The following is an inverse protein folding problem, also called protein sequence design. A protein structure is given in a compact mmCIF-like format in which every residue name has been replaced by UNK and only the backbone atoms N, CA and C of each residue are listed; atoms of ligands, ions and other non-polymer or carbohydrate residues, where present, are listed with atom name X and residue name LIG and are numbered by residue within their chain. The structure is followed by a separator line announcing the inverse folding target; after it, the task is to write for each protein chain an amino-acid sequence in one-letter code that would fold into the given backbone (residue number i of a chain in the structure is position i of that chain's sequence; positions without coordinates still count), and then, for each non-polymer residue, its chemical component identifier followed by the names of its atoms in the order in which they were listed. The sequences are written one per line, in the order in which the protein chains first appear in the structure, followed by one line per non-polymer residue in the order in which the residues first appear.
data_IF_695706068880
#
_entry.id   IF_695706068880
#
_cell.length_a   1.000
_cell.length_b   1.000
_cell.length_c   1.000
_cell.angle_alpha   90.00
_cell.angle_beta   90.00
_cell.angle_gamma   90.00
#
_symmetry.space_group_name_H-M   'P 1'
#
loop_
_entity.id
_entity.type
_entity.pdbx_description
1 polymer ?
#
# COMPACT_ATOMS: atom_id res chain seq x y z
N UNK A 1 2.59 -3.26 10.01
CA UNK A 1 3.02 -1.59 10.26
C UNK A 1 2.61 -1.15 9.19
N UNK A 2 2.35 0.54 9.76
CA UNK A 2 1.81 1.26 8.96
C UNK A 2 2.67 2.58 8.23
N UNK A 3 2.13 2.51 7.02
CA UNK A 3 3.18 3.49 6.13
C UNK A 3 2.34 4.87 5.35
N UNK A 4 2.25 5.80 5.74
CA UNK A 4 1.60 7.42 5.51
C UNK A 4 2.27 7.32 3.51
N UNK A 5 1.07 8.04 2.66
CA UNK A 5 1.04 7.73 1.46
C UNK A 5 1.75 9.18 1.10
N UNK A 6 2.71 9.88 0.44
CA UNK A 6 2.52 11.00 0.06
C UNK A 6 2.65 10.99 -1.44
N UNK A 7 1.61 12.42 -1.99
CA UNK A 7 1.94 12.45 -3.44
C UNK A 7 3.02 13.13 -3.94
N UNK A 8 3.62 12.93 -4.80
CA UNK A 8 5.10 13.23 -5.28
C UNK A 8 4.43 14.03 -6.67
N UNK A 9 3.59 13.97 -7.68
CA UNK A 9 3.11 14.36 -8.96
C UNK A 9 2.14 15.33 -8.46
N UNK A 10 1.54 16.13 -9.26
CA UNK A 10 0.29 17.01 -9.24
C UNK A 10 -0.84 16.56 -9.41
N UNK A 11 -1.00 15.12 -10.13
CA UNK A 11 -1.86 14.61 -10.68
C UNK A 11 -2.20 14.01 -9.07
N UNK A 12 -1.46 13.66 -8.47
CA UNK A 12 -1.98 12.76 -7.14
C UNK A 12 -1.44 11.37 -7.49
N UNK A 13 -1.03 11.01 -8.52
CA UNK A 13 -1.31 9.53 -8.99
C UNK A 13 -0.07 8.79 -8.37
N UNK A 14 1.03 9.76 -8.40
CA UNK A 14 2.07 8.60 -8.09
C UNK A 14 2.58 9.37 -6.14
N UNK A 15 2.74 8.15 -5.72
CA UNK A 15 2.46 7.45 -3.99
C UNK A 15 4.10 7.76 -3.12
N UNK A 16 4.62 8.45 -2.48
CA UNK A 16 6.03 7.60 -1.64
C UNK A 16 5.49 7.17 -0.10
N UNK A 17 6.05 6.16 0.36
CA UNK A 17 5.47 5.49 1.54
C UNK A 17 6.79 5.60 2.28
N UNK A 18 6.18 6.34 3.12
CA UNK A 18 7.42 6.72 4.05
C UNK A 18 6.97 5.83 5.45
N UNK A 19 7.82 5.48 6.73
CA UNK A 19 8.08 4.89 7.47
C UNK A 19 6.81 5.55 8.66
N UNK A 20 6.54 4.69 9.25
CA UNK A 20 5.79 5.44 10.47
C UNK A 20 5.61 4.82 11.80
N UNK A 21 5.36 4.88 13.06
CA UNK A 21 5.27 4.80 14.21
C UNK A 21 3.30 4.83 14.66
N UNK A 22 2.94 4.90 13.31
CA UNK A 22 1.17 5.12 13.88
C UNK A 22 0.44 4.32 13.96
N UNK A 23 -0.36 3.69 15.00
CA UNK A 23 -1.77 2.74 14.68
C UNK A 23 -2.33 3.38 13.41
N UNK A 24 -3.02 1.91 13.22
CA UNK A 24 -4.12 1.54 12.06
C UNK A 24 -5.05 2.97 12.23
N UNK A 25 -5.58 3.04 13.34
CA UNK A 25 -6.38 4.16 14.05
C UNK A 25 -6.39 5.34 13.61
N UNK A 26 -5.16 6.03 13.93
CA UNK A 26 -4.00 6.88 13.52
C UNK A 26 -4.41 7.22 12.76
N UNK A 27 -3.70 6.20 11.74
CA UNK A 27 -3.37 6.64 10.65
C UNK A 27 -4.81 6.75 9.33
N UNK A 28 -5.76 6.05 9.91
CA UNK A 28 -7.39 5.90 9.01
C UNK A 28 -7.80 7.26 9.16
N UNK A 29 -7.21 7.98 10.63
CA UNK A 29 -8.19 9.23 10.72
C UNK A 29 -7.64 10.76 10.13
N UNK A 30 -5.78 10.59 10.11
CA UNK A 30 -4.81 11.33 9.78
C UNK A 30 -4.38 11.63 8.38
N UNK A 31 -4.55 10.29 7.13
CA UNK A 31 -3.77 9.91 6.59
C UNK A 31 -4.98 9.78 5.59
N UNK A 32 -4.79 10.66 4.23
CA UNK A 32 -5.79 10.18 3.02
C UNK A 32 -5.64 9.02 2.81
N UNK A 33 -3.91 8.48 2.61
CA UNK A 33 -3.74 7.68 1.94
C UNK A 33 -2.55 6.35 2.78
N UNK A 34 -2.70 5.61 2.86
CA UNK A 34 -1.70 4.86 4.00
C UNK A 34 -1.31 3.54 3.13
N UNK A 35 -0.57 2.51 3.34
CA UNK A 35 -0.13 1.20 3.22
C UNK A 35 -0.10 0.63 4.57
N UNK A 36 -0.59 -0.96 4.87
CA UNK A 36 -0.13 -1.48 5.96
C UNK A 36 0.49 -2.73 5.20
N UNK A 37 1.55 -3.31 5.90
CA UNK A 37 2.14 -4.51 5.72
C UNK A 37 1.12 -5.88 6.20
N UNK A 38 1.21 -7.06 5.30
CA UNK A 38 0.42 -8.33 5.31
C UNK A 38 1.69 -9.20 5.40
N UNK A 39 1.83 -9.76 6.24
CA UNK A 39 3.21 -10.69 6.24
C UNK A 39 2.12 -12.22 6.77
N UNK A 40 2.18 -13.02 4.97
CA UNK A 40 1.85 -14.36 4.82
C UNK A 40 3.44 -15.40 5.21
N UNK A 41 2.87 -16.27 5.09
CA UNK A 41 3.86 -17.44 5.13
C UNK A 41 3.27 -18.66 3.94
N UNK A 42 4.15 -18.86 2.99
CA UNK A 42 4.12 -20.21 1.86
C UNK A 42 3.71 -21.35 2.40
N UNK A 43 3.64 -22.05 1.44
CA UNK A 43 3.51 -23.51 1.81
C UNK A 43 5.38 -23.73 1.87
N UNK A 44 5.78 -23.05 1.46
CA UNK A 44 7.21 -23.13 1.77
C UNK A 44 7.65 -22.69 2.85
N UNK A 45 7.41 -22.25 3.77
CA UNK A 45 7.71 -21.22 4.71
C UNK A 45 8.80 -20.01 4.47
N UNK A 46 8.29 -19.87 3.03
CA UNK A 46 8.63 -18.24 2.78
C UNK A 46 8.12 -16.89 3.54
N UNK A 47 8.87 -16.20 4.00
CA UNK A 47 7.59 -15.21 4.69
C UNK A 47 7.24 -14.12 3.43
N UNK A 48 6.04 -14.05 2.76
CA UNK A 48 5.61 -12.94 1.79
C UNK A 48 5.12 -11.78 2.09
N UNK A 49 6.01 -10.99 2.08
CA UNK A 49 5.30 -9.09 2.32
C UNK A 49 4.58 -8.97 1.29
N UNK A 50 3.11 -8.55 1.69
CA UNK A 50 2.26 -8.25 0.73
C UNK A 50 1.84 -6.14 1.41
N UNK A 51 1.51 -5.80 0.50
CA UNK A 51 0.89 -3.93 1.45
C UNK A 51 -0.70 -3.82 0.80
N UNK A 52 -1.11 -3.25 1.82
CA UNK A 52 -2.44 -3.33 1.61
C UNK A 52 -2.77 -1.60 1.58
N UNK A 53 -3.38 -1.25 0.39
CA UNK A 53 -4.26 0.14 0.74
C UNK A 53 -5.07 0.68 1.14
N UNK A 54 -5.07 1.42 2.18
CA UNK A 54 -6.16 1.70 2.51
C UNK A 54 -6.26 3.36 2.36
N UNK A 55 -8.08 4.13 2.37
CA UNK A 55 -8.16 5.40 1.99
C UNK A 55 -9.21 5.63 2.99
N UNK A 56 -8.91 7.14 3.58
CA UNK A 56 -9.97 7.78 4.53
C UNK A 56 -11.18 8.50 4.17
N UNK A 57 -10.85 8.35 3.55
CA UNK A 57 -12.32 8.43 2.05
C UNK A 57 -13.14 7.42 0.86
N UNK A 58 -13.92 7.28 0.40
CA UNK A 58 -14.30 5.94 -0.65
C UNK A 58 -14.08 6.67 -1.76
N UNK A 59 -13.24 5.47 -2.21
CA UNK A 59 -12.85 5.65 -3.86
C UNK A 59 -13.39 4.55 -4.68
N UNK A 60 -13.73 5.32 -6.15
CA UNK A 60 -14.03 4.15 -6.91
C UNK A 60 -12.74 3.45 -7.28
N UNK A 61 -13.53 2.16 -7.62
CA UNK A 61 -12.19 1.07 -8.08
C UNK A 61 -11.61 2.06 -9.48
N UNK A 62 -11.92 2.62 -10.28
CA UNK A 62 -10.87 3.47 -11.11
C UNK A 62 -9.89 4.13 -10.43
N UNK A 63 -9.77 5.21 -9.57
CA UNK A 63 -9.11 5.95 -8.54
C UNK A 63 -8.37 4.67 -8.31
N UNK A 64 -8.41 3.67 -7.33
CA UNK A 64 -7.91 2.92 -6.82
C UNK A 64 -6.62 1.91 -7.65
N UNK A 65 -6.96 2.33 -9.17
CA UNK A 65 -5.99 1.20 -10.11
C UNK A 65 -5.22 2.42 -10.68
N UNK A 66 -5.61 3.40 -10.41
CA UNK A 66 -5.01 4.75 -10.96
C UNK A 66 -3.35 5.44 -10.09
N UNK A 67 -3.12 4.33 -8.74
CA UNK A 67 -1.72 4.77 -7.85
C UNK A 67 -0.89 3.81 -8.04
N UNK A 68 0.70 4.78 -8.55
CA UNK A 68 2.11 4.39 -8.65
C UNK A 68 2.60 4.25 -7.08
N UNK A 69 2.58 3.08 -6.87
CA UNK A 69 3.12 3.30 -5.39
C UNK A 69 4.64 2.65 -4.56
N UNK A 70 5.27 3.45 -4.49
CA UNK A 70 6.89 3.04 -4.02
C UNK A 70 6.63 2.25 -2.67
N UNK A 71 7.69 1.38 -2.97
CA UNK A 71 7.88 -0.22 -2.16
C UNK A 71 8.47 1.17 -0.69
N UNK A 72 8.07 0.90 0.39
CA UNK A 72 8.86 1.49 1.54
C UNK A 72 10.19 0.67 1.65
N UNK A 73 10.52 -0.13 1.27
CA UNK A 73 11.45 -1.15 1.53
C UNK A 73 13.13 -0.50 1.06
N UNK A 74 12.23 -0.79 -0.75
CA UNK A 74 13.35 -0.81 -1.82
C UNK A 74 13.18 0.71 -2.54
N UNK A 75 12.31 1.38 -2.53
CA UNK A 75 11.69 2.47 -3.57
C UNK A 75 11.26 2.09 -5.04
N UNK A 76 11.52 1.16 -5.13
CA UNK A 76 10.82 0.16 -6.59
C UNK A 76 9.55 0.41 -6.50
N UNK A 77 8.92 0.59 -7.66
CA UNK A 77 7.12 0.38 -7.63
C UNK A 77 6.79 -1.00 -6.91
N UNK A 78 5.66 -0.61 -6.47
CA UNK A 78 4.66 -1.96 -6.41
C UNK A 78 4.03 -1.80 -7.36
N UNK A 79 3.96 -3.92 -7.42
CA UNK A 79 2.59 -4.17 -8.42
C UNK A 79 1.62 -4.34 -7.68
N UNK A 80 -0.05 -4.23 -8.29
CA UNK A 80 -1.23 -4.80 -7.57
C UNK A 80 -1.40 -6.19 -8.12
N UNK A 81 -1.63 -7.01 -6.77
CA UNK A 81 -2.03 -8.39 -7.30
C UNK A 81 -3.46 -8.72 -6.64
N UNK A 82 -4.11 -7.69 -5.77
CA UNK A 82 -5.34 -8.26 -5.38
C UNK A 82 -6.50 -6.88 -5.41
N UNK A 83 -7.70 -6.75 -5.34
CA UNK A 83 -8.65 -5.95 -5.91
C UNK A 83 -9.26 -5.45 -4.37
N UNK A 84 -9.76 -4.33 -4.74
CA UNK A 84 -10.22 -3.66 -3.62
C UNK A 84 -11.23 -5.05 -2.92
N UNK A 85 -11.20 -4.49 -1.42
CA UNK A 85 -12.10 -5.36 -0.96
C UNK A 85 -13.56 -4.34 -0.72
N UNK A 86 -13.38 -3.08 -0.16
CA UNK A 86 -14.50 -2.29 0.61
C UNK A 86 -14.11 -0.84 -0.12
N UNK A 87 -14.70 0.19 -0.30
CA UNK A 87 -14.64 1.40 -0.44
C UNK A 87 -13.12 2.41 0.57
N UNK A 88 -12.86 1.86 1.44
CA UNK A 88 -11.55 2.53 2.26
C UNK A 88 -10.32 1.57 2.37
N UNK A 89 -10.52 -0.10 2.04
CA UNK A 89 -9.66 -1.14 1.49
C UNK A 89 -9.14 -1.15 -0.49
N UNK A 90 -8.60 -0.97 -0.58
CA UNK A 90 -7.89 -0.62 -1.71
C UNK A 90 -7.21 -1.57 -2.65
N UNK A 91 -6.11 -1.73 -2.80
CA UNK A 91 -5.32 -2.60 -3.45
C UNK A 91 -4.46 -3.50 -2.80
N UNK A 92 -4.12 -4.67 -3.14
CA UNK A 92 -3.50 -5.75 -2.38
C UNK A 92 -1.97 -5.34 -3.37
N UNK A 93 -1.10 -4.91 -2.75
CA UNK A 93 0.08 -4.92 -3.62
C UNK A 93 1.26 -5.47 -2.94
N UNK A 94 2.44 -6.10 -4.40
CA UNK A 94 3.19 -6.74 -3.72
C UNK A 94 4.60 -6.07 -4.36
N UNK A 95 6.03 -5.59 -3.57
CA UNK A 95 6.63 -5.52 -4.27
C UNK A 95 7.65 -6.52 -5.35
N UNK A 96 7.86 -6.43 -6.77
CA UNK A 96 8.69 -7.34 -7.33
C UNK A 96 10.06 -7.96 -6.85
N UNK A 97 10.37 -6.70 -6.66
CA UNK A 97 12.00 -6.59 -6.17
C UNK A 97 12.12 -7.12 -4.84
N UNK A 98 11.63 -7.03 -3.62
CA UNK A 98 11.57 -7.47 -2.43
C UNK A 98 11.18 -9.10 -1.80
N UNK A 99 10.38 -9.20 -3.12
CA UNK A 99 9.74 -11.08 -3.41
C UNK A 99 10.72 -12.36 -3.66
N UNK A 100 11.89 -11.81 -4.84
CA UNK A 100 12.60 -12.14 -5.02
C UNK A 100 14.05 -12.36 -4.53
N UNK A 101 13.67 -11.85 -3.25
CA UNK A 101 15.11 -11.79 -2.57
C UNK A 101 14.63 -13.25 -1.49
#
# INVERSE_FOLDING_TARGET
MVFPLTKLNKEGTLLNASHSYYSEEYAQRMCSLYLTDELSRDETGKIKRTYRLHASNDHTEKMAFAYEIHCPKCGNHLKQIGRQLTLNTLGLYKCPVCDRN
#
